data_IF_587205764743
#
_entry.id   IF_587205764743
#
_cell.length_a   1.000
_cell.length_b   1.000
_cell.length_c   1.000
_cell.angle_alpha   90.00
_cell.angle_beta   90.00
_cell.angle_gamma   90.00
#
_symmetry.space_group_name_H-M   'P 1'
#
loop_
_entity.id
_entity.type
_entity.pdbx_description
1 polymer ?
#
# COMPACT_ATOMS: atom_id res chain seq x y z
N UNK A 1 21.49 1.73 24.42
CA UNK A 1 20.03 1.90 24.85
C UNK A 1 19.40 3.19 23.64
N UNK A 2 18.62 3.09 22.99
CA UNK A 2 17.69 3.78 22.50
C UNK A 2 16.98 5.12 23.06
N UNK A 3 17.16 6.49 22.88
CA UNK A 3 15.95 7.51 23.48
C UNK A 3 14.82 7.35 22.64
N UNK A 4 13.37 6.88 23.20
CA UNK A 4 12.31 7.07 22.62
C UNK A 4 11.33 8.06 22.67
N UNK A 5 10.78 8.51 21.61
CA UNK A 5 10.14 10.03 21.78
C UNK A 5 8.47 9.45 21.02
N UNK A 6 7.84 9.84 21.50
CA UNK A 6 6.74 9.62 20.67
C UNK A 6 6.18 11.14 19.37
N UNK A 7 6.02 10.48 18.41
CA UNK A 7 5.90 11.77 17.63
C UNK A 7 4.79 12.74 18.00
N UNK A 8 5.17 14.08 17.60
CA UNK A 8 4.77 15.30 17.73
C UNK A 8 4.84 16.05 16.57
N UNK A 9 3.92 16.78 16.34
CA UNK A 9 3.67 17.58 15.02
C UNK A 9 4.86 18.87 15.15
N UNK A 10 5.95 19.04 15.93
CA UNK A 10 7.03 19.59 15.91
C UNK A 10 8.13 18.99 15.20
N UNK A 11 8.01 17.19 15.20
CA UNK A 11 9.24 16.46 14.59
C UNK A 11 8.36 16.50 13.23
N UNK A 12 7.54 16.93 12.47
CA UNK A 12 7.56 16.31 11.05
C UNK A 12 8.18 16.43 9.72
N UNK A 13 9.21 17.62 9.87
CA UNK A 13 10.03 17.55 8.77
C UNK A 13 11.33 16.41 9.19
N UNK A 14 11.80 16.67 10.33
CA UNK A 14 12.81 15.33 10.88
C UNK A 14 12.11 13.98 10.60
N UNK A 15 10.71 13.63 10.68
CA UNK A 15 10.19 12.71 10.21
C UNK A 15 9.83 12.22 8.88
N UNK A 16 9.87 13.62 7.94
CA UNK A 16 9.19 12.87 6.62
C UNK A 16 10.59 13.02 5.51
N UNK A 17 11.74 13.50 6.30
CA UNK A 17 13.09 13.45 5.70
C UNK A 17 13.61 11.55 6.17
N UNK A 18 13.51 11.69 7.30
CA UNK A 18 13.86 10.31 7.84
C UNK A 18 13.35 9.16 6.68
N UNK A 19 11.96 9.44 6.56
CA UNK A 19 11.32 8.38 5.35
C UNK A 19 11.96 8.50 4.24
N UNK A 20 11.86 9.97 3.36
CA UNK A 20 12.52 9.96 2.34
C UNK A 20 13.81 8.92 2.21
N UNK A 21 14.60 9.18 3.42
CA UNK A 21 16.19 8.33 3.41
C UNK A 21 16.34 6.81 3.52
N UNK A 22 14.76 6.71 4.04
CA UNK A 22 15.25 5.39 4.67
C UNK A 22 14.89 3.79 3.68
N UNK A 23 15.36 3.21 3.97
CA UNK A 23 15.52 1.77 3.38
C UNK A 23 14.50 0.57 2.73
N UNK A 24 13.49 1.08 3.42
CA UNK A 24 12.25 0.79 3.28
C UNK A 24 11.17 1.72 3.56
N UNK A 25 10.84 3.02 3.76
CA UNK A 25 9.83 3.56 3.79
C UNK A 25 9.16 4.31 2.44
N UNK A 26 7.77 4.25 2.38
CA UNK A 26 7.25 4.93 0.99
C UNK A 26 6.76 6.36 1.27
N UNK A 27 5.95 7.03 0.15
CA UNK A 27 5.34 8.32 0.66
C UNK A 27 3.95 8.09 1.65
N UNK A 28 3.65 6.82 1.86
CA UNK A 28 2.41 6.44 2.83
C UNK A 28 2.59 6.72 4.65
N UNK A 29 4.08 6.67 4.91
CA UNK A 29 4.96 7.08 5.73
C UNK A 29 4.91 8.60 6.22
N UNK A 30 4.76 9.38 4.72
CA UNK A 30 4.92 10.55 4.95
C UNK A 30 3.92 11.20 5.77
N UNK A 31 4.05 12.27 6.40
CA UNK A 31 3.21 13.04 7.42
C UNK A 31 1.99 13.37 6.72
N UNK A 32 2.72 14.26 5.41
CA UNK A 32 1.62 15.06 4.86
C UNK A 32 0.79 13.91 4.20
N UNK A 33 0.59 12.69 3.40
CA UNK A 33 -0.24 11.61 3.65
C UNK A 33 -0.87 11.42 5.19
N UNK A 34 -0.23 10.60 5.83
CA UNK A 34 -0.67 10.28 7.19
C UNK A 34 -1.82 11.36 7.79
N UNK A 35 -1.26 12.49 7.89
CA UNK A 35 -1.73 13.09 8.84
C UNK A 35 -3.73 13.80 8.04
N UNK A 36 -3.61 13.18 6.68
CA UNK A 36 -4.73 13.52 6.15
C UNK A 36 -6.02 12.87 6.69
N UNK A 37 -6.31 11.77 7.84
CA UNK A 37 -7.50 11.31 8.53
C UNK A 37 -6.80 11.03 9.97
N UNK A 38 -5.96 12.15 9.93
CA UNK A 38 -5.45 11.87 11.35
C UNK A 38 -6.89 12.13 12.67
N UNK A 39 -7.97 12.62 11.90
CA UNK A 39 -9.38 12.61 12.95
C UNK A 39 -10.19 10.95 13.09
N UNK A 40 -9.54 10.09 12.29
CA UNK A 40 -9.75 8.52 12.68
C UNK A 40 -8.93 7.62 13.06
N UNK A 41 -7.54 8.56 13.76
CA UNK A 41 -6.63 7.38 14.20
C UNK A 41 -6.05 8.21 15.55
N UNK A 42 -5.81 7.93 16.23
CA UNK A 42 -5.07 8.32 17.79
C UNK A 42 -3.69 7.97 17.28
N UNK A 43 -2.82 8.68 16.73
CA UNK A 43 -1.81 8.51 16.79
C UNK A 43 -0.93 7.88 17.88
N UNK A 44 -0.14 7.17 18.03
CA UNK A 44 1.04 6.49 18.86
C UNK A 44 2.47 6.30 18.48
N UNK A 45 2.71 7.03 17.14
CA UNK A 45 3.98 6.83 16.40
C UNK A 45 4.81 7.30 17.33
N UNK A 46 6.41 6.50 17.28
CA UNK A 46 7.18 6.50 17.68
C UNK A 46 8.52 6.92 16.88
N UNK A 47 9.18 7.60 17.23
CA UNK A 47 10.74 7.80 17.13
C UNK A 47 11.64 7.44 17.99
N UNK A 48 12.97 6.50 17.34
CA UNK A 48 13.73 5.89 17.86
C UNK A 48 15.27 6.52 17.99
N UNK A 49 15.36 7.47 18.56
CA UNK A 49 16.85 7.92 18.71
C UNK A 49 18.35 7.14 19.14
N UNK A 50 18.97 7.34 18.62
CA UNK A 50 20.58 6.81 19.27
C UNK A 50 21.52 7.49 19.09
N UNK A 51 22.14 7.98 19.97
CA UNK A 51 23.13 8.83 20.44
C UNK A 51 22.47 10.53 19.61
N UNK A 52 21.56 10.53 19.71
CA UNK A 52 21.13 12.48 19.81
C UNK A 52 20.81 12.04 17.80
N UNK A 53 20.73 11.28 17.27
CA UNK A 53 20.22 11.08 16.05
C UNK A 53 19.09 10.06 15.89
N UNK A 54 18.21 10.33 14.71
CA UNK A 54 16.82 9.11 14.07
C UNK A 54 17.75 8.26 13.84
N UNK A 55 16.96 7.16 14.32
CA UNK A 55 17.82 5.86 14.14
C UNK A 55 16.30 4.95 13.29
N UNK A 56 15.28 5.33 13.77
CA UNK A 56 14.35 3.87 13.18
C UNK A 56 12.96 5.16 13.57
N UNK A 57 11.62 4.44 12.54
CA UNK A 57 10.20 5.26 12.94
C UNK A 57 9.45 4.03 12.75
N UNK A 58 8.03 4.29 13.76
CA UNK A 58 7.07 3.02 13.95
C UNK A 58 5.93 4.33 13.64
N UNK A 59 5.39 3.82 12.66
CA UNK A 59 4.10 4.87 12.33
C UNK A 59 3.31 3.59 13.15
N UNK A 60 2.04 4.51 14.02
CA UNK A 60 1.69 3.37 14.62
C UNK A 60 0.39 4.75 15.32
N UNK A 61 -1.19 3.74 15.47
CA UNK A 61 -2.28 4.18 16.30
C UNK A 61 -2.25 3.21 16.79
N UNK A 62 -3.33 3.73 18.13
CA UNK A 62 -3.89 3.03 19.30
C UNK A 62 -5.69 3.07 18.74
N UNK A 63 -6.09 1.80 19.62
CA UNK A 63 -7.33 1.84 20.24
C UNK A 63 -7.29 0.19 21.09
N UNK A 64 -8.45 0.48 22.14
CA UNK A 64 -8.42 -0.12 22.90
C UNK A 64 -7.58 -0.91 23.53
N UNK A 65 -6.52 -0.05 23.92
CA UNK A 65 -5.02 -0.70 24.49
C UNK A 65 -4.59 -1.36 23.73
N UNK A 66 -4.76 -1.86 22.38
CA UNK A 66 -4.16 -2.24 21.20
C UNK A 66 -3.44 -1.09 19.99
N UNK A 67 -1.87 -1.42 20.34
CA UNK A 67 -1.08 -0.71 19.50
C UNK A 67 -1.53 -1.23 17.53
N UNK A 68 -1.52 -1.01 16.82
CA UNK A 68 -1.81 -0.83 15.43
C UNK A 68 -0.33 -0.64 15.14
N UNK A 69 0.42 -1.25 13.89
CA UNK A 69 1.34 -0.25 13.15
C UNK A 69 0.41 0.48 11.64
N UNK A 70 -0.49 1.21 11.99
CA UNK A 70 -1.21 1.90 11.83
C UNK A 70 -2.15 1.27 11.30
N UNK A 71 -3.44 1.61 11.56
CA UNK A 71 -4.53 0.92 10.62
C UNK A 71 -5.07 1.60 9.45
N UNK A 72 -4.92 2.74 9.14
CA UNK A 72 -5.08 3.62 8.08
C UNK A 72 -3.73 3.60 6.88
N UNK A 73 -3.44 2.43 6.95
CA UNK A 73 -2.05 2.15 6.22
C UNK A 73 -1.92 0.90 5.41
N UNK A 74 -1.66 0.60 4.16
CA UNK A 74 -2.07 -0.83 3.36
C UNK A 74 -0.90 -1.30 4.33
N UNK A 75 0.35 -1.44 4.73
CA UNK A 75 0.87 -2.06 5.67
C UNK A 75 1.89 -1.27 6.28
N UNK A 76 2.67 -1.05 7.25
CA UNK A 76 2.97 -0.66 8.26
C UNK A 76 4.65 -1.53 8.61
N UNK A 77 5.01 -1.20 10.05
CA UNK A 77 6.38 -1.80 10.20
C UNK A 77 7.23 -1.13 10.84
N UNK A 78 8.41 -1.06 10.95
CA UNK A 78 9.74 -0.46 11.41
C UNK A 78 10.66 0.10 10.40
N UNK A 79 10.21 1.45 10.37
CA UNK A 79 11.46 2.04 9.10
C UNK A 79 12.55 2.52 9.18
N UNK A 80 13.88 2.14 8.66
CA UNK A 80 15.06 1.82 9.21
C UNK A 80 15.81 2.82 7.77
N UNK A 81 17.29 2.81 8.15
CA UNK A 81 18.16 3.40 7.20
C UNK A 81 19.06 1.78 6.81
N UNK A 82 19.77 2.37 5.28
CA UNK A 82 20.80 1.18 5.25
C UNK A 82 21.81 1.26 6.00
N UNK A 83 21.59 1.87 7.00
CA UNK A 83 23.00 1.66 8.21
C UNK A 83 22.30 0.73 9.58
N UNK A 84 22.02 0.19 9.44
CA UNK A 84 20.58 0.04 10.70
C UNK A 84 21.19 -2.06 10.57
N UNK A 85 21.93 -2.40 11.31
CA UNK A 85 22.34 -3.59 11.50
C UNK A 85 20.88 -4.34 12.20
N UNK A 86 21.04 -5.95 12.25
CA UNK A 86 19.74 -6.63 12.96
C UNK A 86 19.73 -6.92 14.17
N UNK A 87 21.29 -6.77 14.96
CA UNK A 87 21.08 -6.69 16.36
C UNK A 87 20.74 -5.39 17.07
N UNK A 88 20.62 -4.26 16.56
CA UNK A 88 19.48 -2.54 16.57
C UNK A 88 19.04 -3.05 16.07
N UNK A 89 18.13 -3.56 15.61
CA UNK A 89 16.67 -3.91 15.05
C UNK A 89 16.21 -4.76 16.48
N UNK A 90 16.39 -5.49 17.10
CA UNK A 90 16.21 -6.60 18.33
C UNK A 90 16.31 -5.83 19.63
N UNK A 91 17.52 -4.58 19.63
CA UNK A 91 17.37 -3.81 20.70
C UNK A 91 16.42 -2.48 20.70
N UNK A 92 15.87 -2.47 19.63
CA UNK A 92 14.99 -1.68 18.99
C UNK A 92 13.43 -2.10 19.77
N UNK A 93 12.98 -3.38 18.86
CA UNK A 93 11.99 -4.28 19.61
C UNK A 93 11.78 -4.41 21.34
N UNK A 94 13.17 -4.91 21.23
CA UNK A 94 13.52 -4.66 23.16
C UNK A 94 12.21 -3.87 24.02
N UNK A 95 13.12 -2.49 23.47
CA UNK A 95 13.00 -1.25 23.78
C UNK A 95 11.29 -0.46 23.81
N UNK A 96 10.76 -1.01 22.31
CA UNK A 96 9.61 -0.91 21.72
C UNK A 96 8.47 -1.44 22.95
N UNK A 97 8.78 -2.55 23.54
CA UNK A 97 7.69 -3.90 23.77
C UNK A 97 7.51 -2.69 25.12
N UNK A 98 9.13 -2.50 26.15
CA UNK A 98 8.94 -2.22 27.45
C UNK A 98 8.47 -0.77 27.49
N UNK A 99 8.38 0.34 26.03
CA UNK A 99 7.54 1.37 26.17
C UNK A 99 6.27 1.12 26.08
N UNK A 100 5.85 0.37 25.45
CA UNK A 100 4.20 0.29 24.91
C UNK A 100 3.64 -0.18 26.33
N UNK A 101 4.75 -1.41 27.04
CA UNK A 101 3.91 -2.04 28.46
C UNK A 101 3.84 -1.14 29.21
N UNK A 102 4.70 -0.14 29.84
CA UNK A 102 4.55 0.86 30.41
C UNK A 102 3.45 1.77 30.18
N UNK A 103 3.30 2.12 29.21
CA UNK A 103 2.18 3.21 28.46
C UNK A 103 0.87 2.31 28.75
N UNK A 104 0.80 0.98 29.49
CA UNK A 104 -0.53 0.61 29.53
C UNK A 104 -1.06 -0.62 28.45
N UNK A 105 -0.44 -0.67 27.31
CA UNK A 105 -0.74 -1.19 26.16
C UNK A 105 -0.79 -2.90 26.42
N UNK A 106 -1.59 -3.83 25.87
CA UNK A 106 -1.71 -5.27 25.85
C UNK A 106 -1.09 -5.87 25.20
N UNK A 107 -1.29 -5.57 23.78
CA UNK A 107 -0.70 -6.00 22.43
C UNK A 107 -0.32 -5.19 21.34
N UNK A 108 0.12 -5.59 20.54
CA UNK A 108 0.81 -5.19 19.35
C UNK A 108 0.00 -5.65 18.23
N UNK A 109 -0.56 -5.34 16.89
CA UNK A 109 -1.16 -5.82 15.64
C UNK A 109 0.08 -4.71 14.82
N UNK A 110 1.07 -5.90 14.03
CA UNK A 110 2.07 -5.34 13.38
C UNK A 110 1.82 -5.76 11.83
N UNK A 111 1.66 -5.05 10.95
CA UNK A 111 1.51 -5.23 9.37
C UNK A 111 3.06 -5.06 9.15
N UNK A 112 3.95 -5.97 8.41
CA UNK A 112 4.75 -5.96 7.43
C UNK A 112 4.79 -5.22 6.65
N UNK A 113 5.96 -4.19 5.88
CA UNK A 113 6.26 -3.93 5.01
C UNK A 113 6.57 -5.05 3.74
N UNK A 114 5.60 -5.57 2.84
CA UNK A 114 6.08 -6.39 1.81
C UNK A 114 7.36 -6.14 1.11
N UNK A 115 8.61 -6.52 1.02
CA UNK A 115 9.82 -6.80 0.25
C UNK A 115 9.77 -6.18 -0.63
N UNK A 116 8.39 -6.16 -1.41
CA UNK A 116 8.69 -5.32 -2.74
C UNK A 116 9.06 -3.67 -2.97
N UNK A 117 8.54 -3.77 -1.46
CA UNK A 117 8.27 -2.07 -1.69
C UNK A 117 10.09 -1.44 -0.42
N UNK A 118 11.05 -2.80 -0.39
CA UNK A 118 12.13 -2.41 0.02
C UNK A 118 12.85 -2.01 -0.76
N UNK A 119 13.86 -0.48 -0.71
CA UNK A 119 14.71 -0.58 -1.59
C UNK A 119 16.23 -1.56 -1.25
N UNK A 120 16.18 -1.51 -0.46
CA UNK A 120 17.61 -2.62 0.15
C UNK A 120 16.73 -3.85 0.86
N UNK A 121 17.57 -5.08 0.49
CA UNK A 121 16.77 -5.66 2.04
C UNK A 121 16.64 -5.21 3.43
N UNK A 122 15.45 -4.94 3.64
CA UNK A 122 15.01 -4.90 5.03
C UNK A 122 13.82 -5.62 6.02
N UNK A 123 14.56 -7.23 5.94
CA UNK A 123 13.39 -7.92 6.77
C UNK A 123 14.19 -8.20 8.43
N UNK A 124 15.00 -7.11 8.91
CA UNK A 124 15.43 -7.52 10.36
C UNK A 124 14.19 -8.00 11.04
N UNK A 125 12.98 -6.92 11.08
CA UNK A 125 12.01 -6.99 11.76
C UNK A 125 11.25 -8.18 11.61
N UNK A 126 11.03 -8.81 10.83
CA UNK A 126 10.68 -10.00 10.66
C UNK A 126 11.64 -11.36 11.93
N UNK A 127 12.80 -11.17 11.45
CA UNK A 127 13.12 -11.78 12.44
C UNK A 127 13.10 -11.42 13.93
N UNK A 128 13.00 -10.02 14.58
CA UNK A 128 12.73 -9.75 15.56
C UNK A 128 11.47 -10.06 15.77
N UNK A 129 10.23 -10.00 15.31
CA UNK A 129 8.98 -10.11 15.70
C UNK A 129 8.55 -12.33 15.91
N UNK A 130 10.01 -12.93 15.42
CA UNK A 130 10.16 -14.47 16.20
C UNK A 130 10.67 -14.26 17.46
N UNK A 131 11.98 -13.76 17.18
CA UNK A 131 13.26 -13.87 17.97
C UNK A 131 13.19 -13.36 19.17
N UNK A 132 12.18 -12.03 19.29
CA UNK A 132 11.82 -11.27 20.10
C UNK A 132 10.79 -11.29 21.06
N UNK A 133 9.52 -10.93 19.77
CA UNK A 133 8.38 -10.76 20.28
C UNK A 133 7.57 -12.17 20.41
N UNK A 134 8.03 -13.15 20.02
CA UNK A 134 7.12 -14.33 19.54
C UNK A 134 5.61 -14.59 19.24
N UNK A 135 6.14 -13.45 18.00
CA UNK A 135 4.75 -12.93 17.41
C UNK A 135 4.36 -13.80 16.48
N UNK A 136 3.01 -13.87 16.31
CA UNK A 136 2.30 -15.37 16.07
C UNK A 136 1.63 -14.35 14.53
N UNK A 137 1.66 -14.90 13.45
CA UNK A 137 1.33 -14.42 12.17
C UNK A 137 -0.51 -14.95 12.55
N UNK A 138 -1.40 -13.74 11.90
CA UNK A 138 -2.48 -13.79 12.13
C UNK A 138 -3.00 -13.57 11.10
N UNK A 139 -2.52 -13.12 9.99
CA UNK A 139 -2.82 -12.56 9.04
C UNK A 139 -2.01 -12.81 7.67
N UNK A 140 -2.59 -13.37 6.27
CA UNK A 140 -1.40 -13.57 5.32
C UNK A 140 -2.41 -12.92 4.16
N UNK A 141 -2.49 -11.99 3.66
CA UNK A 141 -2.95 -11.37 2.05
C UNK A 141 -2.34 -12.15 1.12
N UNK A 142 -2.67 -12.34 -0.43
CA UNK A 142 -1.99 -12.45 -1.92
C UNK A 142 -1.80 -11.35 -2.20
N UNK A 143 -1.41 -10.58 -2.98
CA UNK A 143 -1.28 -9.55 -4.02
C UNK A 143 -1.01 -10.52 -5.63
N UNK A 144 -1.24 -10.10 -6.22
CA UNK A 144 -0.79 -10.24 -7.43
C UNK A 144 0.64 -9.02 -8.08
N UNK A 145 1.74 -9.72 -8.29
CA UNK A 145 2.58 -8.78 -8.40
C UNK A 145 3.35 -9.05 -9.91
N UNK A 146 3.62 -8.00 -10.76
CA UNK A 146 4.41 -8.22 -11.86
C UNK A 146 6.09 -7.65 -11.63
N UNK A 147 6.94 -8.91 -11.86
CA UNK A 147 8.54 -8.07 -12.43
C UNK A 147 8.53 -7.65 -13.71
N UNK A 148 8.85 -6.00 -13.60
CA UNK A 148 8.94 -5.16 -15.06
C UNK A 148 9.64 -5.61 -15.64
N UNK A 149 10.83 -5.92 -15.79
CA UNK A 149 12.00 -6.30 -16.42
C UNK A 149 12.00 -8.10 -16.96
N UNK A 150 11.01 -8.69 -16.54
CA UNK A 150 11.00 -9.74 -16.58
C UNK A 150 9.10 -10.56 -16.68
N UNK A 151 8.37 -9.80 -17.46
CA UNK A 151 6.98 -10.00 -17.53
C UNK A 151 6.75 -11.37 -17.80
N UNK A 152 5.67 -11.69 -17.32
CA UNK A 152 4.58 -13.20 -18.01
C UNK A 152 3.37 -12.52 -18.76
N UNK A 153 3.50 -13.15 -20.28
CA UNK A 153 2.52 -13.12 -21.08
C UNK A 153 1.32 -12.75 -20.96
N UNK A 154 0.21 -12.09 -21.13
CA UNK A 154 -0.77 -11.96 -20.86
C UNK A 154 -2.17 -12.97 -21.20
N UNK A 155 -2.52 -13.58 -21.00
CA UNK A 155 -3.36 -14.82 -21.28
C UNK A 155 -4.54 -14.74 -22.25
N UNK A 156 -4.70 -15.76 -23.16
CA UNK A 156 -5.51 -15.17 -24.24
C UNK A 156 -6.91 -14.22 -23.86
N UNK A 157 -7.65 -14.95 -22.82
CA UNK A 157 -8.53 -14.42 -22.61
C UNK A 157 -8.31 -12.54 -22.13
N UNK A 158 -7.44 -12.42 -21.89
CA UNK A 158 -6.58 -10.73 -21.84
C UNK A 158 -6.53 -9.85 -22.88
N UNK A 159 -6.45 -11.12 -24.12
CA UNK A 159 -5.40 -10.58 -24.96
C UNK A 159 -6.87 -10.33 -26.06
N UNK A 160 -8.02 -11.50 -25.88
CA UNK A 160 -9.18 -11.24 -26.74
C UNK A 160 -9.70 -9.56 -26.24
N UNK A 161 -10.12 -9.98 -24.59
CA UNK A 161 -10.34 -8.34 -24.42
C UNK A 161 -9.35 -6.87 -24.85
N UNK A 162 -8.31 -6.66 -24.65
CA UNK A 162 -7.36 -5.75 -25.43
C UNK A 162 -7.62 -6.21 -26.76
N UNK A 163 -7.84 -6.61 -27.85
CA UNK A 163 -7.69 -6.66 -29.22
C UNK A 163 -9.64 -5.87 -29.16
N UNK A 164 -10.38 -6.51 -29.02
CA UNK A 164 -12.12 -6.05 -28.23
C UNK A 164 -11.69 -4.59 -28.18
N UNK A 165 -11.30 -4.03 -27.02
CA UNK A 165 -11.07 -2.43 -26.70
C UNK A 165 -10.28 -1.75 -27.83
N UNK A 166 -9.28 -2.29 -28.32
CA UNK A 166 -8.66 -1.81 -29.35
C UNK A 166 -9.46 -1.39 -30.98
N UNK A 167 -10.61 -2.29 -31.05
CA UNK A 167 -11.19 -2.40 -32.20
C UNK A 167 -12.82 -1.86 -31.65
N UNK A 168 -13.05 -1.47 -30.46
CA UNK A 168 -14.05 -0.26 -29.68
C UNK A 168 -13.75 0.77 -29.96
N UNK A 169 -12.30 1.33 -30.32
CA UNK A 169 -12.00 2.73 -30.50
C UNK A 169 -11.31 3.50 -28.78
N UNK A 170 -11.65 2.45 -27.80
CA UNK A 170 -10.66 3.05 -26.55
C UNK A 170 -9.94 3.27 -26.59
N UNK A 171 -9.87 4.59 -25.60
CA UNK A 171 -8.43 5.56 -25.78
C UNK A 171 -7.68 4.95 -24.08
N UNK A 172 -6.73 5.21 -24.20
CA UNK A 172 -6.18 5.05 -22.36
C UNK A 172 -5.43 6.49 -22.31
N UNK A 173 -5.65 7.24 -21.52
CA UNK A 173 -4.93 8.79 -20.99
C UNK A 173 -4.67 8.66 -19.29
N UNK A 174 -3.95 9.57 -19.37
CA UNK A 174 -3.43 10.04 -17.79
C UNK A 174 -4.61 11.23 -17.63
N UNK A 175 -5.25 10.69 -16.51
CA UNK A 175 -6.12 11.84 -16.35
C UNK A 175 -6.48 12.47 -14.87
N UNK A 176 -6.85 13.94 -14.56
CA UNK A 176 -7.39 14.56 -13.16
C UNK A 176 -8.76 14.51 -12.99
N UNK A 177 -9.15 13.78 -13.57
CA UNK A 177 -10.91 13.76 -13.37
C UNK A 177 -11.39 12.62 -12.46
N UNK A 178 -10.69 12.64 -11.05
CA UNK A 178 -10.88 12.05 -10.28
C UNK A 178 -12.34 11.62 -10.03
N UNK A 179 -13.03 12.29 -10.30
CA UNK A 179 -15.00 12.80 -9.88
C UNK A 179 -15.59 11.34 -11.26
N UNK A 180 -15.18 11.13 -12.39
CA UNK A 180 -15.49 10.54 -13.53
C UNK A 180 -15.24 8.84 -12.93
N UNK A 181 -14.04 9.18 -12.59
CA UNK A 181 -13.56 7.42 -12.25
C UNK A 181 -13.93 7.35 -10.98
N UNK A 182 -14.41 7.73 -10.01
CA UNK A 182 -14.69 7.84 -8.49
C UNK A 182 -16.02 7.70 -8.66
N UNK A 183 -17.43 8.09 -9.44
CA UNK A 183 -18.62 7.27 -9.47
C UNK A 183 -18.77 6.35 -10.18
N UNK A 184 -17.86 5.51 -11.24
CA UNK A 184 -17.84 3.89 -11.36
C UNK A 184 -17.24 3.47 -10.85
N UNK A 185 -16.58 3.67 -9.50
CA UNK A 185 -15.60 3.16 -8.25
C UNK A 185 -16.86 2.77 -7.67
N UNK A 186 -17.99 3.61 -7.18
CA UNK A 186 -18.91 3.99 -5.96
C UNK A 186 -19.49 3.10 -6.62
N UNK A 187 -20.55 3.02 -7.83
CA UNK A 187 -21.33 2.24 -8.36
C UNK A 187 -20.93 0.80 -8.18
N UNK A 188 -19.69 0.66 -8.49
CA UNK A 188 -19.65 -0.50 -8.66
C UNK A 188 -19.37 -1.18 -7.09
N UNK A 189 -18.47 -0.67 -6.08
CA UNK A 189 -18.55 -1.11 -4.79
C UNK A 189 -20.32 -1.30 -4.46
N UNK A 190 -21.03 -0.55 -4.48
CA UNK A 190 -22.27 -0.10 -3.52
C UNK A 190 -22.94 -1.42 -4.41
N UNK A 191 -23.20 -1.42 -5.80
CA UNK A 191 -23.68 -2.92 -6.42
C UNK A 191 -23.49 -3.90 -5.89
N UNK A 192 -21.91 -4.64 -5.60
CA UNK A 192 -21.74 -5.42 -5.55
C UNK A 192 -21.38 -6.42 -4.37
N UNK A 193 -20.86 -5.42 -2.97
CA UNK A 193 -20.70 -5.25 -2.03
C UNK A 193 -21.52 -4.19 -0.54
N UNK A 194 -22.07 -3.38 -1.40
CA UNK A 194 -23.26 -2.37 -0.20
C UNK A 194 -22.40 -1.56 0.46
N UNK A 195 -20.86 -0.97 0.07
CA UNK A 195 -19.85 -0.97 0.96
C UNK A 195 -19.61 0.22 -0.33
N UNK A 196 -18.60 1.52 0.47
CA UNK A 196 -18.30 2.12 0.03
C UNK A 196 -16.32 2.29 -0.17
N UNK A 197 -15.81 2.77 -1.09
CA UNK A 197 -14.29 2.95 -0.84
C UNK A 197 -14.12 3.43 0.53
N UNK A 198 -12.81 3.15 0.76
CA UNK A 198 -11.76 3.78 2.04
C UNK A 198 -11.83 5.59 1.96
N UNK A 199 -11.63 5.42 0.65
CA UNK A 199 -11.28 7.16 0.89
C UNK A 199 -12.95 7.75 -0.15
N UNK A 200 -12.75 9.40 0.34
CA UNK A 200 -13.28 10.00 -0.69
C UNK A 200 -13.06 10.36 -1.97
N UNK A 201 -13.50 11.13 -3.23
CA UNK A 201 -12.42 11.71 -4.18
C UNK A 201 -11.88 12.78 -3.72
N UNK A 202 -12.35 13.71 -2.79
CA UNK A 202 -11.82 14.97 -2.33
C UNK A 202 -10.75 14.77 -1.18
N UNK A 203 -10.27 13.96 -0.43
CA UNK A 203 -9.13 13.14 0.00
C UNK A 203 -8.10 12.75 -1.25
N UNK A 204 -8.89 11.85 -1.90
CA UNK A 204 -7.96 12.08 -3.24
C UNK A 204 -7.34 12.65 -3.80
N UNK A 205 -8.02 14.15 -4.47
CA UNK A 205 -7.56 15.03 -4.64
C UNK A 205 -6.48 15.94 -4.08
N UNK A 206 -7.13 16.21 -2.44
CA UNK A 206 -5.73 16.50 -1.75
C UNK A 206 -4.66 15.64 -1.73
N UNK A 207 -4.52 14.31 -1.41
CA UNK A 207 -3.58 13.53 -1.31
C UNK A 207 -2.76 13.80 -3.16
N UNK A 208 -3.74 13.71 -4.16
CA UNK A 208 -2.93 14.10 -5.20
C UNK A 208 -2.01 15.59 -5.07
N UNK A 209 -2.57 16.69 -4.94
CA UNK A 209 -2.44 18.06 -4.57
C UNK A 209 -0.35 18.24 -3.88
N UNK A 210 -0.80 17.14 -2.66
CA UNK A 210 0.56 16.52 -2.54
C UNK A 210 1.63 16.05 -2.63
N UNK A 211 0.83 14.84 -3.31
CA UNK A 211 1.68 13.68 -3.56
C UNK A 211 1.71 13.71 -5.37
N UNK A 212 1.88 14.44 -6.21
CA UNK A 212 1.60 15.28 -7.71
C UNK A 212 2.21 13.50 -8.69
N UNK A 213 3.58 13.44 -7.98
CA UNK A 213 4.09 12.26 -9.07
C UNK A 213 4.11 11.27 -8.15
N UNK A 214 3.39 10.94 -7.53
CA UNK A 214 3.08 9.23 -6.72
C UNK A 214 1.78 9.00 -6.94
N UNK A 215 0.94 10.08 -7.26
CA UNK A 215 -0.45 9.26 -7.23
C UNK A 215 -1.33 9.91 -8.02
N UNK A 216 -1.41 9.01 -9.42
CA UNK A 216 -1.96 9.48 -10.93
C UNK A 216 -2.93 8.24 -11.03
N UNK A 217 -3.60 8.81 -11.75
CA UNK A 217 -5.23 8.27 -12.36
C UNK A 217 -5.11 8.41 -14.02
N UNK A 218 -5.18 7.17 -14.65
CA UNK A 218 -5.63 6.64 -15.77
C UNK A 218 -6.71 6.20 -15.95
N UNK A 219 -7.58 6.63 -17.05
CA UNK A 219 -8.90 6.38 -17.40
C UNK A 219 -9.19 5.35 -19.35
N UNK A 220 -9.52 4.90 -19.32
CA UNK A 220 -9.87 4.01 -20.24
C UNK A 220 -11.21 4.85 -20.46
N UNK A 221 -11.62 5.63 -22.10
CA UNK A 221 -12.77 6.17 -22.11
C UNK A 221 -12.97 5.97 -23.44
N UNK A 222 -14.15 6.23 -24.39
CA UNK A 222 -14.83 5.61 -25.57
C UNK A 222 -15.60 7.15 -25.95
N UNK A 223 -15.22 7.43 -27.28
CA UNK A 223 -16.26 8.99 -27.36
C UNK A 223 -16.20 10.09 -26.14
N UNK A 224 -14.94 10.54 -25.39
CA UNK A 224 -14.74 11.14 -24.04
C UNK A 224 -15.88 10.39 -22.95
N UNK A 225 -16.56 9.48 -23.73
CA UNK A 225 -17.09 9.32 -22.03
C UNK A 225 -16.06 8.08 -21.20
N UNK A 226 -15.64 8.18 -20.10
CA UNK A 226 -15.12 6.99 -19.16
C UNK A 226 -15.69 5.87 -18.84
N UNK A 227 -15.01 4.75 -18.85
CA UNK A 227 -15.58 3.43 -18.92
C UNK A 227 -14.95 3.09 -18.06
N UNK A 228 -13.76 3.14 -17.29
CA UNK A 228 -13.04 2.59 -16.86
C UNK A 228 -11.64 3.21 -16.23
N UNK A 229 -10.84 2.69 -15.23
CA UNK A 229 -9.37 3.24 -14.43
C UNK A 229 -9.08 2.44 -13.31
N UNK A 230 -7.67 3.42 -13.64
CA UNK A 230 -6.92 2.56 -12.10
C UNK A 230 -6.65 3.98 -11.23
N UNK A 231 -6.39 4.18 -10.04
CA UNK A 231 -5.60 4.91 -9.50
C UNK A 231 -4.04 4.51 -9.06
N UNK A 232 -3.29 4.81 -9.36
CA UNK A 232 -1.80 4.27 -9.20
C UNK A 232 -1.46 5.13 -7.75
N UNK A 233 -0.40 4.35 -7.20
CA UNK A 233 0.17 4.75 -6.15
C UNK A 233 1.87 4.25 -6.34
N UNK A 234 2.86 5.41 -6.34
CA UNK A 234 3.97 5.08 -7.30
C UNK A 234 4.79 5.41 -6.11
N UNK A 235 5.81 3.96 -5.80
CA UNK A 235 7.23 4.33 -4.57
C UNK A 235 8.40 4.10 -5.42
N UNK A 236 9.00 4.33 -4.86
CA UNK A 236 10.49 3.64 -5.17
C UNK A 236 10.70 2.76 -5.90
N UNK A 237 10.27 1.86 -5.87
CA UNK A 237 10.33 0.03 -5.99
C UNK A 237 9.07 -0.65 -7.14
N UNK A 238 7.90 0.34 -6.36
CA UNK A 238 6.63 -0.53 -7.00
C UNK A 238 5.65 0.82 -7.48
N UNK A 239 5.07 0.34 -8.62
CA UNK A 239 3.70 0.62 -8.72
C UNK A 239 2.66 0.00 -8.49
N UNK A 240 1.78 0.39 -7.57
CA UNK A 240 0.85 0.18 -7.02
C UNK A 240 -0.74 0.41 -7.64
N UNK A 241 -1.71 -0.35 -7.97
CA UNK A 241 -2.99 -0.30 -8.13
C UNK A 241 -3.98 -0.06 -6.76
N UNK A 242 -3.97 0.95 -6.41
CA UNK A 242 -5.01 1.58 -5.09
C UNK A 242 -6.39 1.22 -5.59
N UNK A 243 -7.05 1.46 -6.90
CA UNK A 243 -8.27 0.93 -6.61
C UNK A 243 -7.98 0.92 -8.71
N UNK A 244 -8.84 0.15 -9.04
CA UNK A 244 -9.21 -0.70 -10.07
C UNK A 244 -11.18 -0.47 -10.03
N UNK A 245 -11.32 -0.09 -11.58
CA UNK A 245 -12.72 -0.10 -11.86
C UNK A 245 -13.15 -0.04 -13.40
N UNK A 246 -13.97 -0.55 -13.78
CA UNK A 246 -14.75 -0.24 -15.22
C UNK A 246 -16.09 -0.08 -15.12
N UNK A 247 -16.92 -0.13 -15.60
CA UNK A 247 -18.68 0.20 -15.60
C UNK A 247 -19.07 -1.22 -16.12
N UNK A 248 -20.67 -1.39 -16.92
CA UNK A 248 -20.38 -2.66 -17.41
C UNK A 248 -20.16 -2.27 -18.65
N UNK A 249 -20.18 -1.47 -19.47
CA UNK A 249 -19.85 -1.45 -21.10
C UNK A 249 -18.58 -1.13 -21.17
N UNK A 250 -16.99 -0.61 -20.05
CA UNK A 250 -16.43 -1.13 -20.11
C UNK A 250 -15.53 -2.78 -19.92
N UNK A 251 -16.28 -3.21 -18.95
CA UNK A 251 -16.15 -4.77 -18.64
C UNK A 251 -16.54 -5.50 -19.76
N UNK A 252 -17.53 -5.02 -20.49
CA UNK A 252 -17.82 -5.74 -22.16
C UNK A 252 -17.05 -5.89 -22.98
N UNK A 253 -16.54 -4.43 -23.21
CA UNK A 253 -15.82 -4.16 -24.26
C UNK A 253 -13.72 -4.39 -24.20
N UNK A 254 -13.46 -4.82 -22.50
CA UNK A 254 -12.06 -5.37 -22.23
C UNK A 254 -11.48 -3.91 -21.88
N UNK A 255 -11.69 -2.99 -21.47
CA UNK A 255 -11.48 -1.41 -21.02
C UNK A 255 -10.36 -2.03 -20.04
N UNK A 256 -10.41 -2.74 -19.55
CA UNK A 256 -9.04 -3.09 -18.16
C UNK A 256 -7.88 -3.50 -18.62
N UNK A 257 -8.38 -4.35 -20.03
CA UNK A 257 -7.25 -5.28 -20.40
C UNK A 257 -6.28 -4.78 -21.65
N UNK A 258 -7.38 -2.90 -22.39
CA UNK A 258 -6.57 -2.72 -22.37
C UNK A 258 -5.88 -1.66 -21.94
N UNK A 259 -6.30 -1.12 -20.86
CA UNK A 259 -5.89 -0.16 -19.68
C UNK A 259 -4.52 -0.73 -19.37
N UNK A 260 -4.59 -1.62 -18.66
CA UNK A 260 -3.03 -2.84 -18.21
C UNK A 260 -2.12 -2.74 -19.25
N UNK A 261 -2.66 -3.31 -20.47
CA UNK A 261 -1.38 -2.96 -21.73
C UNK A 261 -0.70 -1.99 -21.66
N UNK A 262 -1.06 -0.60 -22.12
CA UNK A 262 -1.06 0.14 -21.92
C UNK A 262 0.03 1.14 -20.78
N UNK A 263 -0.63 0.46 -19.61
CA UNK A 263 0.00 1.29 -18.06
C UNK A 263 1.22 -0.09 -18.49
N UNK A 264 1.35 -1.10 -18.48
CA UNK A 264 2.66 -1.73 -18.45
C UNK A 264 3.74 -2.16 -19.28
N UNK A 265 3.93 -0.88 -20.36
CA UNK A 265 4.33 -0.85 -21.16
C UNK A 265 5.45 0.56 -21.37
N UNK A 266 4.56 1.35 -19.94
CA UNK A 266 5.40 2.59 -19.97
C UNK A 266 6.59 2.30 -18.78
N UNK A 267 7.79 3.16 -18.99
CA UNK A 267 9.24 3.69 -17.97
C UNK A 267 8.52 4.00 -16.75
N UNK A 268 8.27 2.82 -15.48
CA UNK A 268 8.08 3.58 -14.58
C UNK A 268 9.62 3.77 -13.92
N UNK A 269 10.47 3.68 -14.07
CA UNK A 269 11.96 3.48 -13.59
C UNK A 269 11.70 2.76 -11.97
N UNK A 270 11.29 1.70 -11.98
CA UNK A 270 10.97 0.77 -10.74
C UNK A 270 10.66 -0.84 -11.17
N UNK A 271 10.86 -1.43 -9.87
CA UNK A 271 11.15 -2.66 -10.34
C UNK A 271 9.80 -3.44 -10.29
N UNK A 272 8.75 -3.03 -9.75
CA UNK A 272 7.66 -4.22 -9.73
C UNK A 272 6.58 -3.20 -9.96
N UNK A 273 5.23 -3.78 -10.68
CA UNK A 273 3.87 -3.65 -10.65
C UNK A 273 2.81 -4.31 -9.69
N UNK A 274 2.57 -4.09 -8.97
CA UNK A 274 1.35 -4.41 -7.82
C UNK A 274 0.14 -4.04 -7.94
N UNK A 275 -0.96 -5.19 -7.77
CA UNK A 275 -2.33 -4.82 -8.57
C UNK A 275 -3.08 -4.92 -6.88
N UNK A 276 -2.23 -5.16 -5.95
CA UNK A 276 -2.59 -5.25 -5.09
C UNK A 276 -3.69 -6.76 -4.20
N UNK A 277 -4.00 -6.46 -2.91
CA UNK A 277 -4.90 -8.04 -2.42
C UNK A 277 -5.72 -8.57 -3.39
N UNK A 278 -5.86 -9.60 -2.79
CA UNK A 278 -6.93 -10.76 -3.55
C UNK A 278 -7.37 -11.27 -2.70
N UNK A 279 -7.26 -11.18 -0.96
CA UNK A 279 -8.58 -11.94 -0.49
C UNK A 279 -9.49 -10.81 0.54
N UNK A 280 -10.32 -11.71 0.79
CA UNK A 280 -11.35 -10.60 1.65
C UNK A 280 -10.65 -10.44 3.13
N UNK A 281 -11.34 -8.98 3.64
CA UNK A 281 -11.19 -8.50 4.88
C UNK A 281 -11.28 -9.12 5.80
N UNK A 282 -12.69 -9.53 6.06
CA UNK A 282 -13.01 -10.44 6.85
C UNK A 282 -12.97 -11.67 7.30
N UNK A 283 -13.05 -12.33 5.78
CA UNK A 283 -12.71 -14.03 5.82
C UNK A 283 -11.46 -14.71 5.91
N UNK A 284 -10.22 -13.80 5.37
CA UNK A 284 -9.63 -14.06 5.14
C UNK A 284 -8.81 -14.88 3.91
N UNK A 285 -10.29 -15.11 3.00
CA UNK A 285 -10.19 -16.00 1.83
C UNK A 285 -10.09 -15.61 0.57
N UNK A 286 -9.47 -16.16 -0.07
CA UNK A 286 -9.31 -16.26 -1.61
C UNK A 286 -10.07 -15.38 -2.60
N UNK A 287 -9.97 -14.40 -3.06
CA UNK A 287 -11.17 -13.96 -3.92
C UNK A 287 -10.75 -14.34 -5.42
N UNK A 288 -11.09 -15.87 -5.74
CA UNK A 288 -10.89 -16.56 -6.51
C UNK A 288 -11.13 -15.67 -8.34
N UNK A 289 -11.66 -14.96 -8.67
CA UNK A 289 -11.99 -14.35 -9.52
C UNK A 289 -11.55 -13.14 -9.95
N UNK A 290 -10.94 -12.26 -8.96
CA UNK A 290 -10.28 -11.11 -8.30
C UNK A 290 -8.71 -11.85 -8.81
N UNK A 291 -8.09 -12.73 -8.47
CA UNK A 291 -6.78 -13.21 -8.52
C UNK A 291 -6.18 -13.88 -9.87
N UNK A 292 -7.58 -14.71 -10.57
CA UNK A 292 -7.48 -14.85 -11.84
C UNK A 292 -7.34 -13.63 -13.04
N UNK A 293 -8.11 -12.67 -12.75
CA UNK A 293 -8.18 -11.69 -13.57
C UNK A 293 -6.71 -10.72 -13.16
N UNK A 294 -5.99 -10.98 -11.99
CA UNK A 294 -4.93 -10.28 -11.89
C UNK A 294 -3.54 -11.07 -12.21
N UNK A 295 -3.64 -12.29 -12.37
CA UNK A 295 -2.85 -13.75 -13.04
C UNK A 295 -2.74 -13.84 -14.42
N UNK A 296 -3.92 -13.24 -14.48
CA UNK A 296 -4.02 -13.31 -16.23
C UNK A 296 -3.36 -12.24 -17.23
N UNK A 297 -2.99 -11.19 -16.34
CA UNK A 297 -2.26 -9.84 -16.44
C UNK A 297 -0.39 -10.18 -16.48
N UNK A 298 -0.15 -11.38 -16.27
CA UNK A 298 1.00 -11.92 -15.58
C UNK A 298 1.86 -11.64 -14.48
N UNK A 299 0.60 -11.03 -13.17
CA UNK A 299 0.84 -11.29 -12.23
C UNK A 299 1.28 -12.79 -11.41
N UNK A 300 1.79 -12.74 -10.28
CA UNK A 300 2.32 -13.70 -9.64
C UNK A 300 2.39 -13.30 -7.72
N UNK A 301 2.26 -14.23 -6.75
CA UNK A 301 2.06 -14.29 -5.38
C UNK A 301 2.75 -13.52 -4.80
N UNK A 302 2.52 -12.50 -4.05
CA UNK A 302 3.86 -11.77 -3.36
C UNK A 302 2.09 -11.37 -1.78
N UNK A 303 2.95 -12.00 -0.62
CA UNK A 303 2.16 -12.19 0.63
C UNK A 303 2.34 -10.33 1.31
N UNK A 304 1.14 -10.17 2.28
CA UNK A 304 0.86 -9.12 3.21
C UNK A 304 1.15 -9.68 4.23
N UNK A 305 1.40 -9.39 4.91
CA UNK A 305 1.47 -10.18 6.59
C UNK A 305 1.14 -9.61 8.07
N UNK A 306 0.20 -9.92 8.67
CA UNK A 306 0.03 -9.72 9.78
C UNK A 306 -0.10 -9.97 11.07
N UNK A 307 0.92 -9.60 11.74
CA UNK A 307 1.67 -10.50 12.87
C UNK A 307 0.81 -9.57 14.52
N UNK A 308 0.89 -10.58 15.33
CA UNK A 308 0.01 -10.16 16.53
C UNK A 308 1.55 -10.29 17.49
N UNK A 309 1.50 -10.03 18.98
CA UNK A 309 2.12 -10.55 19.79
C UNK A 309 1.60 -9.88 21.65
N UNK A 310 1.37 -10.04 22.47
CA UNK A 310 0.86 -9.54 24.13
C UNK A 310 2.51 -9.32 24.16
N UNK A 311 2.02 -8.02 25.51
CA UNK A 311 3.56 -7.49 25.69
C UNK A 311 3.54 -7.97 27.52
#
# INVERSE_FOLDING_TARGET
MFEIVRYAASHKDEWNQFVAQSKNGTFLFDRNYMDYHNDRFEDHSLMFYKKGKLYALLAANEKDHILYSHQGLTYGGLITTVKTTTDEVLQVFHELNAYYKRAGFHKIIYKAIPSIYHKWPSEEDLYALTSICQARLIMRDISSTILLNKQFPFTESRKSGMRKASQAGIQISESDDFDAFWNILQANLHNKYGINPVHTAAELKLLKSRFPHQIRLFLATLDDKPLGGTILFITPTVVHTQYISADEEGKQKGALDLLFKEILKKDWNVDYFDFGKSTSTESCELNRKLIFQKEGFGGRGICYDTYEWTL
#
